data_IF_843320384983
#
_entry.id   IF_843320384983
#
_cell.length_a   1.000
_cell.length_b   1.000
_cell.length_c   1.000
_cell.angle_alpha   90.00
_cell.angle_beta   90.00
_cell.angle_gamma   90.00
#
_symmetry.space_group_name_H-M   'P 1'
#
loop_
_entity.id
_entity.type
_entity.pdbx_description
1 polymer ?
#
# COMPACT_ATOMS: atom_id res chain seq x y z
N UNK A 1 3.22 -12.97 19.94
CA UNK A 1 4.47 -12.52 19.30
C UNK A 1 5.04 -11.87 20.10
N UNK A 2 6.34 -11.95 20.54
CA UNK A 2 7.48 -10.42 20.94
C UNK A 2 7.88 -9.70 20.12
N UNK A 3 7.53 -8.66 20.64
CA UNK A 3 8.18 -7.36 19.63
C UNK A 3 9.85 -6.57 20.78
N UNK A 4 10.80 -6.53 19.80
CA UNK A 4 12.03 -6.16 20.61
C UNK A 4 11.67 -4.45 20.34
N UNK A 5 12.30 -3.57 20.95
CA UNK A 5 13.36 -2.32 21.17
C UNK A 5 14.39 -2.29 21.45
N UNK A 6 14.99 -0.84 21.35
CA UNK A 6 16.24 -0.54 21.66
C UNK A 6 15.57 0.06 23.07
N UNK A 7 17.18 -0.51 24.26
CA UNK A 7 16.87 0.46 25.91
C UNK A 7 18.06 0.79 25.70
N UNK A 8 18.55 1.85 26.63
CA UNK A 8 19.19 2.14 27.15
C UNK A 8 20.14 0.91 27.95
N UNK A 9 21.59 0.39 27.20
CA UNK A 9 21.68 -0.88 27.66
C UNK A 9 21.62 -1.97 27.10
N UNK A 10 20.87 -1.88 26.07
CA UNK A 10 20.08 -3.34 25.34
C UNK A 10 19.14 -3.38 24.75
N UNK A 11 18.42 -4.18 24.69
CA UNK A 11 17.01 -4.49 24.04
C UNK A 11 16.31 -4.97 25.04
N UNK A 12 14.84 -4.20 25.13
CA UNK A 12 13.49 -4.19 25.45
C UNK A 12 12.62 -5.13 24.74
N UNK A 13 11.94 -6.35 25.67
CA UNK A 13 11.01 -7.14 24.54
C UNK A 13 9.51 -7.42 25.43
N UNK A 14 8.69 -7.10 24.59
CA UNK A 14 7.42 -6.91 25.07
C UNK A 14 6.39 -7.79 24.30
N UNK A 15 4.95 -8.25 25.34
CA UNK A 15 4.89 -8.59 24.41
C UNK A 15 3.33 -8.33 23.63
N UNK A 16 3.42 -8.36 21.92
CA UNK A 16 2.40 -7.57 21.62
C UNK A 16 0.78 -8.50 21.67
N UNK A 17 0.03 -7.42 21.95
CA UNK A 17 -1.49 -7.28 21.54
C UNK A 17 -1.84 -7.13 20.16
N UNK A 18 -2.01 -8.18 19.29
CA UNK A 18 -1.67 -7.80 18.25
C UNK A 18 -3.85 -7.09 17.98
N UNK A 19 -4.69 -7.87 18.77
CA UNK A 19 -6.09 -7.40 18.54
C UNK A 19 -6.24 -5.88 19.00
N UNK A 20 -5.60 -5.45 19.99
CA UNK A 20 -5.44 -4.54 20.52
C UNK A 20 -4.85 -3.09 19.99
N UNK A 21 -3.85 -3.52 19.05
CA UNK A 21 -3.13 -2.59 18.49
C UNK A 21 -3.81 -2.25 17.21
N UNK A 22 -4.81 -3.65 16.44
CA UNK A 22 -5.20 -3.21 15.11
C UNK A 22 -7.08 -2.54 15.80
N UNK A 23 -7.30 -2.51 16.81
CA UNK A 23 -8.38 -1.65 17.43
C UNK A 23 -7.75 -0.25 17.19
N UNK A 24 -6.40 0.06 18.39
CA UNK A 24 -6.09 1.24 18.54
C UNK A 24 -6.12 2.06 17.31
N UNK A 25 -5.66 1.54 16.11
CA UNK A 25 -5.25 1.63 14.81
C UNK A 25 -6.47 2.33 14.19
N UNK A 26 -7.22 1.22 14.48
CA UNK A 26 -8.67 1.95 13.68
C UNK A 26 -9.20 2.71 14.14
N UNK A 27 -9.59 2.85 15.36
CA UNK A 27 -9.95 3.88 16.09
C UNK A 27 -9.49 5.02 15.80
N UNK A 28 -8.18 5.46 15.67
CA UNK A 28 -7.41 6.32 15.55
C UNK A 28 -7.81 7.24 14.37
N UNK A 29 -7.88 6.21 13.02
CA UNK A 29 -8.02 6.35 11.65
C UNK A 29 -9.68 7.28 11.66
N UNK A 30 -10.68 6.77 12.29
CA UNK A 30 -11.94 7.16 12.40
C UNK A 30 -11.68 8.81 13.46
N UNK A 31 -11.48 8.73 14.34
CA UNK A 31 -11.02 10.11 15.14
C UNK A 31 -10.01 11.29 14.21
N UNK A 32 -9.43 10.68 13.49
CA UNK A 32 -8.73 11.90 12.63
C UNK A 32 -10.11 11.97 11.31
N UNK A 33 -10.64 10.97 10.52
CA UNK A 33 -11.56 11.29 10.02
C UNK A 33 -12.54 12.69 10.38
N UNK A 34 -13.00 12.11 11.52
CA UNK A 34 -13.93 13.33 12.34
C UNK A 34 -13.46 14.11 12.49
N UNK A 35 -12.26 14.49 13.28
CA UNK A 35 -12.31 16.03 13.45
C UNK A 35 -11.70 16.75 11.96
N UNK A 36 -10.98 16.17 10.74
CA UNK A 36 -10.98 16.99 9.52
C UNK A 36 -12.70 17.05 9.34
N UNK A 37 -13.60 16.20 9.42
CA UNK A 37 -14.79 16.55 8.85
C UNK A 37 -15.08 17.87 10.34
N UNK A 38 -15.20 17.77 11.23
CA UNK A 38 -15.24 18.81 12.24
C UNK A 38 -14.69 20.49 12.14
N UNK A 39 -13.35 20.29 11.76
CA UNK A 39 -12.42 21.31 11.11
C UNK A 39 -12.83 22.06 9.87
N UNK A 40 -13.22 21.20 9.05
CA UNK A 40 -14.20 21.59 8.16
C UNK A 40 -15.72 22.19 8.02
N UNK A 41 -16.44 22.03 9.27
CA UNK A 41 -17.37 22.25 9.74
C UNK A 41 -17.50 23.87 10.42
N UNK A 42 -16.13 24.07 11.34
CA UNK A 42 -16.27 25.28 11.38
C UNK A 42 -15.57 26.38 10.97
N UNK A 43 -16.16 27.07 9.98
CA UNK A 43 -15.39 28.02 9.11
C UNK A 43 -15.24 29.39 10.52
N UNK A 44 -14.30 30.10 10.56
CA UNK A 44 -13.51 30.93 10.69
C UNK A 44 -12.29 31.24 11.42
N UNK A 45 -11.42 31.08 10.30
CA UNK A 45 -10.50 31.94 9.71
C UNK A 45 -9.51 30.87 8.18
N UNK A 46 -8.98 31.73 6.92
CA UNK A 46 -8.51 31.28 6.00
C UNK A 46 -7.30 32.31 5.86
N UNK A 47 -6.45 30.83 6.59
CA UNK A 47 -4.58 31.34 6.09
C UNK A 47 -3.28 29.96 5.96
N UNK A 48 -3.59 29.19 5.27
CA UNK A 48 -2.07 28.92 3.76
C UNK A 48 -1.63 27.81 5.17
N UNK A 49 -0.90 26.75 4.53
CA UNK A 49 0.02 26.15 4.19
C UNK A 49 0.27 24.76 5.09
N UNK A 50 0.17 23.61 4.38
CA UNK A 50 0.29 23.27 2.92
C UNK A 50 0.83 21.71 2.84
N UNK A 51 0.42 20.77 1.48
CA UNK A 51 0.88 19.46 1.08
C UNK A 51 0.09 18.41 1.47
N UNK A 52 -0.49 18.34 0.32
CA UNK A 52 -1.45 17.25 -0.50
C UNK A 52 -2.30 16.98 0.43
N UNK A 53 -3.43 16.90 -0.20
CA UNK A 53 -4.42 16.22 -0.06
C UNK A 53 -4.03 14.16 -0.58
N UNK A 54 -3.62 13.43 0.35
CA UNK A 54 -3.20 12.01 0.32
C UNK A 54 -4.96 11.57 0.28
N UNK A 55 -5.26 11.64 -1.16
CA UNK A 55 -6.23 10.50 -1.88
C UNK A 55 -6.23 9.90 -1.42
N UNK A 56 -7.34 9.41 -0.03
CA UNK A 56 -7.40 7.93 0.37
C UNK A 56 -9.02 7.96 -0.24
N UNK A 57 -8.64 7.05 -1.04
CA UNK A 57 -10.35 6.56 -1.57
C UNK A 57 -11.15 6.50 -0.10
N UNK A 58 -12.15 6.91 -0.20
CA UNK A 58 -13.28 6.62 0.66
C UNK A 58 -13.52 5.34 0.78
N UNK A 59 -13.18 4.53 2.40
CA UNK A 59 -13.78 3.56 3.05
C UNK A 59 -15.33 3.82 3.10
N UNK A 60 -16.17 3.84 2.01
CA UNK A 60 -17.72 3.37 1.93
C UNK A 60 -17.69 1.75 2.49
N UNK A 61 -17.88 1.62 3.82
CA UNK A 61 -18.59 0.26 4.24
C UNK A 61 -19.37 -0.41 3.28
N UNK A 62 -19.65 -1.62 3.05
CA UNK A 62 -20.23 -2.16 2.24
C UNK A 62 -19.77 -2.22 0.73
N UNK A 63 -18.66 -2.82 0.47
CA UNK A 63 -18.68 -4.08 -0.64
C UNK A 63 -17.41 -4.68 -0.09
N UNK A 64 -17.75 -6.09 -0.30
CA UNK A 64 -16.54 -7.20 -0.31
C UNK A 64 -15.48 -6.62 -1.47
N UNK A 65 -14.36 -5.70 -1.02
CA UNK A 65 -13.39 -5.53 -2.18
C UNK A 65 -13.05 -6.89 -2.80
N UNK A 66 -13.36 -7.24 -3.32
CA UNK A 66 -12.97 -7.93 -4.40
C UNK A 66 -11.78 -8.27 -4.82
N UNK A 67 -10.93 -8.75 -4.01
CA UNK A 67 -9.54 -8.70 -4.37
C UNK A 67 -9.70 -8.92 -5.94
N UNK A 68 -9.12 -8.12 -6.71
CA UNK A 68 -8.94 -7.95 -8.13
C UNK A 68 -7.94 -9.21 -8.32
N UNK A 69 -8.05 -9.89 -9.54
CA UNK A 69 -6.99 -11.11 -9.73
C UNK A 69 -5.21 -10.26 -10.34
N UNK A 70 -4.64 -10.70 -9.76
CA UNK A 70 -2.93 -10.59 -9.97
C UNK A 70 -3.04 -10.31 -11.26
N UNK A 71 -2.68 -9.44 -12.19
CA UNK A 71 -2.55 -9.22 -13.80
C UNK A 71 -1.78 -10.53 -14.17
N UNK A 72 -2.03 -11.23 -15.37
CA UNK A 72 -1.42 -12.42 -15.65
C UNK A 72 -0.40 -11.80 -16.29
N UNK A 73 0.45 -12.61 -16.23
CA UNK A 73 2.08 -12.09 -16.66
C UNK A 73 2.59 -13.41 -17.73
N UNK A 74 3.21 -12.90 -18.55
CA UNK A 74 3.81 -13.69 -19.78
C UNK A 74 4.86 -13.77 -19.50
N UNK A 75 5.77 -14.92 -19.83
CA UNK A 75 7.06 -15.69 -19.68
C UNK A 75 7.80 -15.23 -20.47
N UNK A 76 8.62 -14.79 -21.01
CA UNK A 76 9.84 -14.60 -21.66
C UNK A 76 11.13 -14.98 -21.80
N UNK A 77 11.72 -16.09 -22.37
CA UNK A 77 13.15 -16.60 -22.62
C UNK A 77 14.35 -15.27 -22.83
N UNK A 78 14.90 -15.24 -21.77
CA UNK A 78 16.09 -14.54 -21.84
C UNK A 78 17.00 -15.07 -22.86
N UNK A 79 17.41 -16.02 -22.46
CA UNK A 79 18.15 -16.67 -23.44
C UNK A 79 17.69 -17.84 -24.27
N UNK A 80 17.66 -17.91 -25.31
CA UNK A 80 17.20 -19.46 -26.26
C UNK A 80 17.63 -20.34 -25.76
N UNK A 81 16.40 -21.21 -25.65
CA UNK A 81 16.56 -23.06 -25.15
C UNK A 81 17.29 -22.76 -23.80
N UNK A 82 17.46 -22.21 -22.92
CA UNK A 82 17.43 -22.29 -21.12
C UNK A 82 16.26 -22.53 -21.01
N UNK A 83 15.45 -22.93 -20.15
CA UNK A 83 14.64 -23.01 -19.62
C UNK A 83 14.69 -22.20 -18.24
N UNK A 84 15.64 -22.30 -17.88
CA UNK A 84 15.40 -21.87 -16.26
C UNK A 84 16.14 -20.14 -16.22
N UNK A 85 16.48 -19.35 -17.54
CA UNK A 85 16.69 -17.82 -17.53
C UNK A 85 15.42 -17.44 -18.32
N UNK A 86 14.23 -17.55 -17.67
CA UNK A 86 12.73 -16.69 -17.97
C UNK A 86 12.66 -15.21 -17.05
N UNK A 87 12.11 -14.45 -17.45
CA UNK A 87 11.89 -13.42 -16.95
C UNK A 87 10.18 -13.02 -16.73
N UNK A 88 9.00 -12.68 -16.33
CA UNK A 88 7.92 -12.18 -15.89
C UNK A 88 7.67 -10.85 -16.58
N UNK A 89 7.03 -10.55 -17.90
CA UNK A 89 6.35 -9.44 -18.07
C UNK A 89 5.14 -9.24 -18.01
N UNK A 90 4.48 -8.17 -17.84
CA UNK A 90 2.55 -7.86 -17.65
C UNK A 90 2.00 -8.30 -18.96
N UNK A 91 0.90 -9.03 -19.02
CA UNK A 91 0.28 -9.48 -20.32
C UNK A 91 -0.51 -7.98 -20.76
N UNK A 92 -1.02 -7.33 -20.27
CA UNK A 92 -1.65 -5.77 -20.89
C UNK A 92 -0.86 -4.54 -21.30
N UNK A 93 0.02 -5.62 -21.20
CA UNK A 93 0.90 -4.47 -22.69
C UNK A 93 0.86 -4.33 -24.12
N UNK A 94 0.94 -2.95 -24.84
CA UNK A 94 0.34 -2.64 -25.87
C UNK A 94 1.88 -3.40 -26.82
N UNK A 95 1.89 -4.84 -27.83
CA UNK A 95 2.36 -4.87 -28.56
C UNK A 95 3.60 -4.53 -29.08
N UNK A 96 3.68 -3.09 -29.45
CA UNK A 96 4.92 -2.28 -29.57
C UNK A 96 5.94 -2.02 -28.62
N UNK A 97 5.19 -1.71 -27.41
CA UNK A 97 5.68 -1.40 -26.01
C UNK A 97 6.39 -3.37 -26.04
N UNK A 98 5.60 -3.71 -25.63
CA UNK A 98 6.04 -5.67 -25.68
C UNK A 98 7.68 -5.84 -26.22
N UNK A 99 7.41 -5.80 -27.88
CA UNK A 99 8.72 -5.88 -28.26
C UNK A 99 9.57 -5.21 -28.15
N UNK A 100 9.47 -4.37 -27.40
CA UNK A 100 10.81 -3.20 -27.15
C UNK A 100 10.88 -3.49 -25.74
N UNK A 101 10.46 -3.89 -25.41
CA UNK A 101 10.51 -4.83 -23.61
C UNK A 101 11.91 -5.71 -23.91
N UNK A 102 11.13 -6.68 -24.69
CA UNK A 102 11.76 -7.92 -25.21
C UNK A 102 13.31 -7.79 -25.47
N UNK A 103 13.45 -7.26 -27.09
CA UNK A 103 14.32 -6.44 -27.60
C UNK A 103 15.49 -5.60 -26.41
N UNK A 104 15.01 -5.10 -25.33
CA UNK A 104 16.34 -4.62 -24.16
C UNK A 104 16.57 -5.92 -22.90
N UNK A 105 16.05 -6.89 -23.21
CA UNK A 105 16.27 -7.33 -21.51
C UNK A 105 17.39 -8.49 -22.41
#
# INVERSE_FOLDING_TARGET
>A
MKIKFPVVGGVGEVQADILQARKCYVEAIKRGKKRMLEEALSEENPSKRGKDPMHRPELKEEATVAVQPLEELLTVELIPGDPDKITKIGSKMKEDVREKVINCL
#
